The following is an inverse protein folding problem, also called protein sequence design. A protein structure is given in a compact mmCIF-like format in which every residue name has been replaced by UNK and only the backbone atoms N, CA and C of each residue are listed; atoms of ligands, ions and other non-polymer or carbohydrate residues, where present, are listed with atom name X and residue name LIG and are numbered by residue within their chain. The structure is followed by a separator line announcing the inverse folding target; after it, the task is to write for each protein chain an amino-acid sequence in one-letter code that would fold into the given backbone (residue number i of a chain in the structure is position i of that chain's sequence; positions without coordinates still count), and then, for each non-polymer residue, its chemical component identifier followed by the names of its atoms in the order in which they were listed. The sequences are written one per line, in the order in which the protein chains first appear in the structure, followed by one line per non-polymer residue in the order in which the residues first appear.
data_IF_127504493588
#
_entry.id   IF_127504493588
#
_cell.length_a   1.000
_cell.length_b   1.000
_cell.length_c   1.000
_cell.angle_alpha   90.00
_cell.angle_beta   90.00
_cell.angle_gamma   90.00
#
_symmetry.space_group_name_H-M   'P 1'
#
loop_
_entity.id
_entity.type
_entity.pdbx_description
1 polymer ?
#
# COMPACT_ATOMS: atom_id res chain seq x y z
N UNK A 1 10.36 -3.09 24.26
CA UNK A 1 9.64 -4.41 24.06
C UNK A 1 9.14 -4.35 22.91
N UNK A 2 9.64 -5.22 21.82
CA UNK A 2 8.92 -4.85 20.58
C UNK A 2 7.05 -5.62 20.81
N UNK A 3 6.44 -4.52 20.54
CA UNK A 3 4.80 -4.49 19.87
C UNK A 3 5.40 -5.54 18.39
N UNK A 4 4.96 -6.38 18.69
CA UNK A 4 4.39 -7.23 17.64
C UNK A 4 3.04 -6.99 17.77
N UNK A 5 3.33 -6.60 16.90
CA UNK A 5 1.59 -6.32 15.92
C UNK A 5 0.96 -7.63 16.15
N UNK A 6 0.06 -8.21 16.53
CA UNK A 6 -0.78 -9.13 16.48
C UNK A 6 -0.86 -9.21 14.83
N UNK A 7 -0.56 -9.81 13.76
CA UNK A 7 -0.96 -9.86 11.90
C UNK A 7 -1.56 -11.16 12.34
N UNK A 8 -3.31 -10.46 11.65
CA UNK A 8 -4.34 -11.21 11.56
C UNK A 8 -4.19 -12.38 10.46
N UNK A 9 -4.62 -13.51 10.88
CA UNK A 9 -4.07 -14.27 9.55
C UNK A 9 -5.86 -14.65 8.84
N UNK A 10 -5.75 -14.60 7.38
CA UNK A 10 -6.63 -15.18 6.76
C UNK A 10 -7.03 -16.26 6.50
N UNK A 11 -8.50 -16.77 7.00
CA UNK A 11 -8.51 -18.29 6.05
C UNK A 11 -9.73 -18.31 5.41
N UNK A 12 -10.24 -19.01 4.65
CA UNK A 12 -11.27 -18.99 3.91
C UNK A 12 -11.55 -20.42 3.54
N UNK A 13 -12.57 -20.93 3.81
CA UNK A 13 -13.99 -21.92 3.56
C UNK A 13 -15.04 -21.81 2.79
N UNK A 14 -14.95 -22.92 1.86
CA UNK A 14 -15.81 -22.68 0.83
C UNK A 14 -17.02 -24.07 1.49
N UNK A 15 -18.22 -23.72 1.45
CA UNK A 15 -18.97 -24.88 1.59
C UNK A 15 -20.32 -24.63 0.53
N UNK A 16 -20.87 -25.79 -0.03
CA UNK A 16 -21.92 -26.42 -0.77
C UNK A 16 -22.98 -26.87 0.47
N UNK A 17 -24.22 -26.34 -0.49
CA UNK A 17 -25.42 -27.08 0.10
C UNK A 17 -25.99 -28.52 -0.68
N UNK A 18 -25.10 -29.52 0.79
CA UNK A 18 -25.09 -31.21 0.23
C UNK A 18 -26.63 -31.75 0.93
N UNK A 19 -27.86 -32.35 0.09
CA UNK A 19 -29.08 -32.57 0.74
C UNK A 19 -29.43 -31.91 1.75
N UNK A 20 -29.93 -30.60 1.77
CA UNK A 20 -30.27 -29.73 1.97
C UNK A 20 -29.16 -29.13 3.78
N UNK A 21 -27.92 -29.49 4.07
CA UNK A 21 -27.03 -28.93 4.94
C UNK A 21 -25.72 -28.58 3.92
N UNK A 22 -25.53 -27.41 4.39
CA UNK A 22 -24.14 -26.95 4.25
C UNK A 22 -22.96 -27.56 4.78
N UNK A 23 -21.98 -28.07 3.68
CA UNK A 23 -20.81 -28.58 4.07
C UNK A 23 -19.53 -28.04 3.34
N UNK A 24 -18.45 -28.17 4.33
CA UNK A 24 -17.08 -27.65 3.56
C UNK A 24 -16.40 -28.05 2.92
N UNK A 25 -16.67 -27.82 1.73
CA UNK A 25 -16.03 -28.49 0.24
C UNK A 25 -14.80 -28.04 -0.01
N UNK A 26 -13.78 -27.17 0.42
CA UNK A 26 -12.84 -27.23 0.75
C UNK A 26 -12.10 -25.79 1.51
N UNK A 27 -10.93 -25.89 2.55
CA UNK A 27 -10.58 -25.27 3.32
C UNK A 27 -9.29 -24.65 2.92
N UNK A 28 -8.86 -23.63 3.01
CA UNK A 28 -7.17 -22.89 2.84
C UNK A 28 -7.42 -22.05 4.30
N UNK A 29 -6.34 -22.42 4.99
CA UNK A 29 -5.98 -21.88 6.44
C UNK A 29 -4.62 -21.23 6.26
N UNK A 30 -4.69 -19.94 6.92
CA UNK A 30 -3.79 -18.88 7.13
C UNK A 30 -3.19 -18.91 5.72
N UNK A 31 -3.92 -18.35 4.66
CA UNK A 31 -3.83 -18.05 3.17
C UNK A 31 -2.98 -16.58 3.31
N UNK A 32 -3.17 -15.74 4.13
CA UNK A 32 -2.63 -14.50 4.44
C UNK A 32 -2.17 -14.33 5.49
N UNK A 33 -1.40 -13.30 5.67
CA UNK A 33 -1.11 -12.66 6.71
C UNK A 33 -1.48 -10.81 6.60
N UNK A 34 -2.55 -10.92 6.97
CA UNK A 34 -2.83 -9.45 6.90
C UNK A 34 -3.90 -8.95 7.93
N UNK A 35 -3.65 -7.26 7.60
CA UNK A 35 -3.78 -6.50 8.81
C UNK A 35 -3.40 -6.34 9.75
N UNK A 36 -3.72 -5.36 10.88
CA UNK A 36 -3.15 -5.32 12.40
C UNK A 36 -3.96 -4.58 13.00
N UNK A 37 -3.67 -4.83 14.49
CA UNK A 37 -4.50 -4.74 15.72
C UNK A 37 -5.94 -5.29 15.72
N UNK A 38 -5.93 -6.28 15.26
CA UNK A 38 -7.50 -7.10 15.02
C UNK A 38 -8.56 -6.92 14.41
N UNK A 39 -7.71 -5.71 13.28
CA UNK A 39 -8.52 -5.56 11.79
C UNK A 39 -7.60 -6.46 10.87
N UNK A 40 -8.64 -7.14 10.12
CA UNK A 40 -8.12 -7.40 8.36
C UNK A 40 -8.02 -6.83 7.52
N UNK A 41 -8.60 -5.54 7.42
CA UNK A 41 -9.34 -4.65 6.06
C UNK A 41 -10.68 -4.85 5.74
N UNK A 42 -10.58 -3.87 4.38
CA UNK A 42 -11.82 -4.38 3.99
C UNK A 42 -12.00 -5.30 2.79
N UNK A 43 -12.97 -6.49 3.03
CA UNK A 43 -13.09 -7.08 1.90
C UNK A 43 -13.82 -7.11 0.82
N UNK A 44 -13.57 -6.93 -0.20
CA UNK A 44 -14.36 -6.86 -1.56
C UNK A 44 -14.52 -7.75 -2.48
N UNK A 45 -15.71 -8.53 -2.69
CA UNK A 45 -15.73 -9.22 -3.82
C UNK A 45 -15.43 -9.11 -5.05
N UNK A 46 -14.83 -9.80 -5.68
CA UNK A 46 -14.43 -9.25 -7.24
C UNK A 46 -14.55 -10.21 -8.35
N UNK A 47 -14.58 -9.94 -9.75
CA UNK A 47 -14.06 -10.56 -10.65
C UNK A 47 -12.79 -10.74 -11.27
N UNK A 48 -11.95 -11.86 -11.11
CA UNK A 48 -10.32 -12.01 -11.50
C UNK A 48 -10.49 -12.16 -12.54
N UNK A 49 -11.64 -12.23 -13.96
CA UNK A 49 -11.66 -12.85 -14.94
C UNK A 49 -12.68 -13.35 -15.38
N UNK A 50 -13.37 -14.19 -16.51
CA UNK A 50 -14.10 -14.55 -17.01
C UNK A 50 -14.18 -16.17 -16.24
N UNK A 51 -15.32 -16.42 -15.09
CA UNK A 51 -15.75 -17.58 -14.26
C UNK A 51 -14.55 -17.25 -12.86
N UNK A 52 -13.51 -16.58 -12.77
CA UNK A 52 -12.67 -16.73 -11.56
C UNK A 52 -13.35 -15.80 -10.67
N UNK A 53 -14.33 -15.89 -9.93
CA UNK A 53 -14.36 -15.52 -8.66
C UNK A 53 -13.69 -15.25 -7.62
N UNK A 54 -13.48 -13.87 -7.34
CA UNK A 54 -12.27 -13.84 -6.19
C UNK A 54 -13.05 -12.93 -5.04
N UNK A 55 -11.70 -12.57 -4.25
CA UNK A 55 -12.09 -11.26 -3.09
C UNK A 55 -10.60 -10.68 -2.94
N UNK A 56 -11.10 -9.32 -2.75
CA UNK A 56 -9.93 -8.58 -2.57
C UNK A 56 -9.86 -8.32 -0.88
N UNK A 57 -8.63 -7.87 -0.67
CA UNK A 57 -8.81 -6.68 0.96
C UNK A 57 -7.97 -6.17 0.56
N UNK A 58 -7.88 -4.99 1.59
CA UNK A 58 -7.44 -3.43 1.74
C UNK A 58 -7.21 -3.63 2.87
N UNK A 59 -5.96 -3.57 3.95
CA UNK A 59 -5.47 -3.35 4.89
C UNK A 59 -4.88 -2.13 5.03
N UNK A 60 -4.71 -1.70 6.49
CA UNK A 60 -3.97 -0.39 6.41
C UNK A 60 -2.84 -0.77 7.79
N UNK A 61 -1.60 -0.43 7.51
CA UNK A 61 -0.79 -0.20 8.60
C UNK A 61 0.21 0.58 8.80
N UNK A 62 0.11 1.13 9.86
CA UNK A 62 1.02 2.16 10.35
C UNK A 62 2.24 2.22 11.10
N UNK A 63 3.40 3.01 10.58
CA UNK A 63 4.05 3.17 11.75
C UNK A 63 5.03 4.14 11.74
N UNK A 64 5.01 5.12 13.38
CA UNK A 64 6.02 6.41 13.43
C UNK A 64 5.23 7.01 12.36
N UNK A 65 4.11 7.65 12.70
CA UNK A 65 3.47 8.75 11.20
C UNK A 65 2.97 8.60 9.69
N UNK A 66 3.70 7.55 9.50
CA UNK A 66 3.28 7.03 8.09
C UNK A 66 2.12 5.73 8.31
N UNK A 67 1.39 5.92 7.49
CA UNK A 67 0.47 4.63 6.77
C UNK A 67 0.67 4.40 5.62
N UNK A 68 0.49 2.91 5.14
CA UNK A 68 0.00 2.29 4.22
C UNK A 68 -1.32 1.49 3.66
N UNK A 69 -1.91 1.51 2.61
CA UNK A 69 -3.10 0.30 2.35
C UNK A 69 -2.19 -0.66 1.59
N UNK A 70 -2.38 -1.34 1.75
CA UNK A 70 -2.15 -2.93 0.51
C UNK A 70 -2.99 -3.61 0.82
N UNK A 71 -3.44 -3.69 -0.67
CA UNK A 71 -4.14 -4.55 -1.96
C UNK A 71 -3.46 -6.53 -1.72
N UNK A 72 -4.46 -6.89 -1.38
CA UNK A 72 -4.04 -8.68 -2.03
C UNK A 72 -5.63 -9.22 -2.42
N UNK A 73 -5.29 -9.85 -3.71
CA UNK A 73 -6.35 -10.41 -4.78
C UNK A 73 -6.22 -12.03 -4.39
N UNK A 74 -7.58 -12.33 -4.11
CA UNK A 74 -7.42 -13.92 -3.94
C UNK A 74 -8.34 -14.95 -4.93
N UNK A 75 -7.42 -15.65 -5.39
CA UNK A 75 -8.72 -16.51 -6.58
C UNK A 75 -9.43 -17.72 -5.89
N UNK A 76 -10.82 -17.91 -5.62
CA UNK A 76 -11.84 -18.91 -5.47
C UNK A 76 -11.51 -20.55 -6.42
N UNK A 77 -11.21 -20.10 -7.19
CA UNK A 77 -11.17 -21.02 -8.22
C UNK A 77 -9.31 -21.86 -7.66
N UNK A 78 -8.93 -21.41 -7.28
CA UNK A 78 -7.48 -21.51 -7.22
C UNK A 78 -7.68 -23.34 -5.91
N UNK A 79 -6.73 -24.33 -6.20
CA UNK A 79 -6.41 -25.22 -5.63
C UNK A 79 -5.71 -24.85 -4.57
N UNK A 80 -4.68 -24.26 -4.59
CA UNK A 80 -4.05 -23.69 -3.39
C UNK A 80 -4.09 -22.47 -3.24
N UNK A 81 -5.19 -21.78 -2.75
CA UNK A 81 -5.56 -20.06 -2.57
C UNK A 81 -4.22 -19.47 -1.82
N UNK A 82 -3.88 -18.54 -2.30
CA UNK A 82 -2.69 -17.75 -1.56
C UNK A 82 -3.05 -16.39 -2.39
N UNK A 83 -3.06 -15.68 -1.76
CA UNK A 83 -2.75 -13.90 -2.18
C UNK A 83 -2.22 -13.75 -3.86
N UNK A 84 -2.51 -13.73 -4.66
CA UNK A 84 -1.64 -13.49 -6.08
C UNK A 84 -0.51 -12.89 -6.37
N UNK A 85 -1.00 -11.54 -5.47
CA UNK A 85 0.59 -10.94 -4.90
C UNK A 85 1.49 -11.78 -4.32
N UNK A 86 2.78 -12.53 -4.71
CA UNK A 86 4.03 -12.55 -3.57
C UNK A 86 3.95 -11.35 -2.69
N UNK A 87 4.25 -9.95 -3.07
CA UNK A 87 4.54 -8.91 -2.39
C UNK A 87 2.69 -8.09 -2.11
N UNK A 88 2.86 -7.38 -1.11
CA UNK A 88 1.40 -6.66 -0.80
C UNK A 88 1.91 -5.43 -2.42
N UNK A 89 0.34 -5.16 -2.68
CA UNK A 89 0.87 -4.07 -3.78
C UNK A 89 -0.08 -2.47 -2.55
N UNK A 90 0.91 -1.73 -2.59
CA UNK A 90 0.46 -0.40 -1.89
C UNK A 90 -0.54 0.25 -2.93
N UNK A 91 -1.68 0.37 -2.44
CA UNK A 91 -3.13 1.62 -2.96
C UNK A 91 -2.74 2.33 -2.42
N UNK A 92 -1.99 3.24 -1.25
CA UNK A 92 -1.94 4.25 -0.38
C UNK A 92 -0.66 4.27 0.06
N UNK A 93 -0.09 5.26 0.23
CA UNK A 93 1.24 5.64 1.36
C UNK A 93 1.39 7.23 1.59
N UNK A 94 1.63 7.39 2.78
CA UNK A 94 1.58 8.54 3.41
C UNK A 94 2.46 8.56 4.34
N UNK A 95 2.86 9.99 4.69
CA UNK A 95 3.92 10.48 5.96
C UNK A 95 3.23 11.45 6.61
N UNK A 96 2.10 11.56 6.44
CA UNK A 96 1.38 12.56 6.99
C UNK A 96 1.58 13.04 8.52
N UNK A 97 1.53 11.99 9.36
CA UNK A 97 1.59 12.19 10.78
C UNK A 97 2.98 12.27 11.37
N UNK A 98 3.86 11.94 10.62
CA UNK A 98 5.29 12.71 10.80
C UNK A 98 5.92 13.76 9.57
N UNK A 99 5.01 14.38 8.92
CA UNK A 99 5.47 14.98 8.16
C UNK A 99 5.68 17.03 8.60
N UNK A 100 6.05 16.46 9.58
CA UNK A 100 6.37 18.03 10.86
C UNK A 100 7.78 18.36 10.52
N UNK A 101 8.54 19.82 10.97
CA UNK A 101 9.44 20.32 11.25
C UNK A 101 10.62 20.11 10.39
N UNK A 102 11.66 19.52 11.01
CA UNK A 102 12.70 19.59 9.93
C UNK A 102 12.64 18.29 8.48
N UNK A 103 11.78 16.97 8.68
CA UNK A 103 11.67 15.96 7.82
C UNK A 103 11.96 16.54 6.41
N UNK A 104 13.05 15.96 5.52
CA UNK A 104 12.95 16.82 4.20
C UNK A 104 12.17 16.36 3.17
N UNK A 105 11.49 15.30 3.37
CA UNK A 105 10.78 14.46 2.96
C UNK A 105 9.08 14.18 2.93
N UNK A 106 8.34 14.54 2.53
CA UNK A 106 6.79 13.84 2.54
C UNK A 106 6.45 13.26 1.55
N UNK A 107 5.13 12.71 1.17
CA UNK A 107 4.43 12.48 0.71
C UNK A 107 3.47 11.67 0.84
N UNK A 108 2.16 12.08 0.31
CA UNK A 108 0.60 10.99 0.36
C UNK A 108 0.42 10.67 -1.14
N UNK A 109 0.24 9.47 -1.26
CA UNK A 109 -0.07 9.13 -2.80
C UNK A 109 -1.44 7.99 -2.11
N UNK A 110 -2.58 8.07 -3.01
CA UNK A 110 -3.55 7.59 -2.97
C UNK A 110 -4.28 7.03 -4.61
N UNK A 111 -4.24 5.34 -4.24
CA UNK A 111 -4.59 4.64 -5.91
C UNK A 111 -5.80 4.66 -5.83
N UNK A 112 -6.26 4.75 -6.83
CA UNK A 112 -7.60 4.26 -7.16
C UNK A 112 -7.89 2.53 -7.84
N UNK A 113 -7.91 1.61 -7.58
CA UNK A 113 -7.84 0.71 -8.59
C UNK A 113 -8.95 0.45 -8.96
N UNK A 114 -9.01 -0.92 -9.82
CA UNK A 114 -10.15 -1.39 -11.03
C UNK A 114 -9.69 -2.93 -11.71
N UNK A 115 -10.40 -3.83 -11.09
CA UNK A 115 -9.72 -4.88 -12.43
C UNK A 115 -10.25 -4.66 -13.99
N UNK A 116 -9.90 -4.94 -14.78
CA UNK A 116 -10.47 -4.68 -16.16
C UNK A 116 -9.87 -5.80 -17.25
N UNK A 117 -11.04 -6.39 -17.86
CA UNK A 117 -10.89 -7.71 -18.49
C UNK A 117 -10.74 -6.95 -19.95
N UNK A 118 -9.22 -8.13 -20.36
CA UNK A 118 -9.21 -7.71 -21.35
C UNK A 118 -9.04 -8.40 -22.39
N UNK A 119 -9.83 -8.84 -23.82
CA UNK A 119 -10.16 -9.67 -24.78
C UNK A 119 -9.22 -10.69 -24.96
N UNK A 120 -9.39 -12.16 -25.22
CA UNK A 120 -8.53 -13.38 -24.80
C UNK A 120 -7.65 -13.53 -23.67
N UNK A 121 -8.27 -12.89 -22.17
CA UNK A 121 -7.14 -12.84 -21.56
C UNK A 121 -7.97 -13.71 -20.30
N UNK A 122 -7.44 -14.88 -19.57
CA UNK A 122 -7.91 -15.75 -18.28
C UNK A 122 -7.86 -15.20 -17.18
N UNK A 123 -7.48 -13.78 -17.35
CA UNK A 123 -7.38 -13.06 -16.04
C UNK A 123 -7.67 -11.22 -16.43
N UNK A 124 -8.33 -10.68 -15.90
CA UNK A 124 -8.33 -9.20 -15.41
C UNK A 124 -6.61 -8.47 -15.43
N UNK A 125 -6.54 -7.35 -16.08
CA UNK A 125 -5.48 -6.75 -15.31
C UNK A 125 -6.49 -5.67 -14.14
N UNK A 126 -5.35 -5.86 -13.31
CA UNK A 126 -5.22 -4.85 -12.32
C UNK A 126 -4.99 -3.26 -12.39
N UNK A 127 -5.76 -2.20 -12.88
CA UNK A 127 -5.76 -1.22 -12.97
C UNK A 127 -5.28 -0.22 -12.03
N UNK A 128 -4.49 0.62 -11.75
CA UNK A 128 -4.39 1.87 -10.27
C UNK A 128 -4.02 2.87 -10.85
N UNK A 129 -4.81 3.81 -10.41
CA UNK A 129 -4.29 5.16 -10.76
C UNK A 129 -4.71 6.10 -9.96
N UNK A 130 -3.01 6.47 -9.78
CA UNK A 130 -2.35 7.31 -8.72
C UNK A 130 -2.43 8.93 -8.74
N UNK A 131 -2.67 9.55 -7.65
CA UNK A 131 -2.87 10.56 -7.39
C UNK A 131 -2.18 11.13 -5.99
N UNK A 132 -1.90 12.20 -5.79
CA UNK A 132 -1.49 12.67 -4.87
C UNK A 132 0.01 13.85 -4.86
N UNK A 133 0.84 13.71 -3.65
CA UNK A 133 1.37 14.96 -3.88
C UNK A 133 2.94 14.24 -2.77
N UNK A 134 4.48 15.22 -3.63
CA UNK A 134 5.15 14.90 -2.85
C UNK A 134 6.04 15.62 -2.57
N UNK A 135 6.55 16.43 -1.56
CA UNK A 135 7.31 17.87 -0.72
C UNK A 135 8.80 17.33 -0.81
N UNK A 136 9.75 17.88 -0.50
CA UNK A 136 10.80 17.88 -0.72
C UNK A 136 11.48 19.23 -0.29
N UNK A 137 12.69 19.53 0.91
CA UNK A 137 13.68 20.27 0.71
C UNK A 137 15.05 19.89 0.25
N UNK A 138 15.45 20.67 -0.44
CA UNK A 138 17.18 20.64 -1.16
C UNK A 138 17.84 20.38 -0.26
N UNK A 139 19.01 19.84 -0.71
CA UNK A 139 20.13 19.88 0.61
C UNK A 139 20.69 21.16 0.73
N UNK A 140 20.37 21.89 -0.22
CA UNK A 140 20.53 23.05 -0.12
C UNK A 140 20.04 24.47 1.33
N UNK A 141 19.01 24.10 1.17
CA UNK A 141 18.14 24.58 2.39
C UNK A 141 18.41 23.85 3.49
N UNK A 142 19.27 22.83 3.34
CA UNK A 142 19.69 21.88 4.56
C UNK A 142 20.56 22.78 5.12
N UNK A 143 21.76 22.99 3.91
CA UNK A 143 23.55 23.10 4.27
C UNK A 143 22.97 24.85 4.96
N UNK A 144 22.02 25.65 4.48
CA UNK A 144 22.00 27.10 4.46
C UNK A 144 21.06 27.07 6.04
N UNK A 145 20.67 26.03 6.91
CA UNK A 145 19.91 26.05 8.23
C UNK A 145 21.10 25.76 8.87
N UNK A 146 21.96 25.12 8.90
CA UNK A 146 23.08 24.08 9.51
C UNK A 146 24.13 25.24 9.59
N UNK A 147 24.46 26.16 8.26
CA UNK A 147 25.64 27.14 8.73
C UNK A 147 25.35 28.59 9.43
N UNK A 148 23.47 28.26 9.44
CA UNK A 148 23.11 29.41 10.36
C UNK A 148 23.04 29.38 11.76
N UNK A 149 23.12 28.10 12.15
CA UNK A 149 23.50 27.00 13.12
C UNK A 149 24.65 27.26 13.87
N UNK A 150 25.71 27.07 12.89
CA UNK A 150 27.25 27.16 13.00
C UNK A 150 27.68 28.43 13.44
N UNK A 151 26.95 29.50 12.21
CA UNK A 151 27.45 31.17 12.57
C UNK A 151 26.81 31.48 13.91
N UNK A 152 25.78 30.79 14.49
CA UNK A 152 25.28 32.00 15.68
C UNK A 152 25.71 31.37 16.94
N UNK A 153 26.56 32.77 17.31
CA UNK A 153 27.62 32.94 18.73
C UNK A 153 26.54 32.23 19.79
N UNK A 154 25.29 31.53 19.87
CA UNK A 154 24.23 30.91 20.78
C UNK A 154 23.20 30.45 19.86
N UNK A 155 23.12 28.67 20.31
CA UNK A 155 22.32 27.78 19.47
C UNK A 155 20.58 28.61 19.17
N UNK A 156 20.40 28.30 17.82
CA UNK A 156 18.92 28.97 17.53
C UNK A 156 18.00 28.31 17.92
N UNK A 157 16.86 28.79 18.09
CA UNK A 157 15.65 28.14 18.23
C UNK A 157 15.41 27.10 17.55
N UNK A 158 14.19 26.06 17.64
CA UNK A 158 13.64 25.26 17.09
C UNK A 158 13.02 25.91 15.88
N UNK A 159 12.13 26.99 16.17
CA UNK A 159 11.30 27.62 15.25
C UNK A 159 12.58 29.10 14.18
N UNK A 160 13.62 29.37 14.68
CA UNK A 160 14.69 29.90 13.81
C UNK A 160 15.50 28.57 12.98
N UNK A 161 15.70 27.42 13.22
CA UNK A 161 15.79 26.70 12.23
C UNK A 161 14.90 26.06 11.06
N UNK A 162 14.15 26.05 11.78
CA UNK A 162 12.44 25.51 10.55
C UNK A 162 12.43 26.74 9.83
N UNK A 163 12.58 27.95 10.17
CA UNK A 163 12.18 28.68 9.17
C UNK A 163 13.76 29.35 8.21
N UNK A 164 14.74 28.77 8.52
CA UNK A 164 16.37 28.70 7.96
C UNK A 164 16.00 27.70 6.61
N UNK A 165 15.95 26.13 7.31
CA UNK A 165 15.53 25.18 6.24
C UNK A 165 14.36 25.74 4.97
N UNK A 166 13.44 27.19 5.24
CA UNK A 166 12.17 27.38 4.38
C UNK A 166 11.14 26.11 4.30
N UNK A 167 10.02 26.56 2.91
CA UNK A 167 8.99 25.59 2.88
C UNK A 167 9.56 24.22 1.60
N UNK A 168 9.06 23.46 1.61
CA UNK A 168 9.40 22.61 0.76
C UNK A 168 8.75 22.56 -0.53
N UNK A 169 9.53 22.15 -1.37
CA UNK A 169 9.24 22.31 -2.92
C UNK A 169 8.14 20.98 -3.04
N UNK A 170 6.70 21.61 -3.11
CA UNK A 170 5.61 20.54 -3.47
C UNK A 170 5.53 20.49 -5.29
N UNK A 171 6.04 18.90 -5.47
CA UNK A 171 5.24 18.39 -6.48
C UNK A 171 4.07 17.20 -6.96
N UNK A 172 2.91 17.56 -7.61
CA UNK A 172 1.81 16.55 -7.57
C UNK A 172 2.28 15.37 -8.29
N UNK A 173 1.52 14.42 -8.13
CA UNK A 173 1.87 12.79 -8.35
C UNK A 173 0.43 12.69 -9.30
N UNK A 174 0.93 12.26 -10.31
CA UNK A 174 -0.07 11.53 -11.20
C UNK A 174 -0.08 10.78 -12.41
N UNK A 175 -0.39 9.41 -11.79
CA UNK A 175 0.46 7.83 -12.39
C UNK A 175 -0.68 6.85 -12.66
N UNK A 176 -0.07 5.90 -13.26
CA UNK A 176 -0.81 4.88 -13.38
C UNK A 176 -0.17 3.61 -13.44
N UNK A 177 -0.26 2.31 -12.67
CA UNK A 177 0.21 0.67 -12.73
C UNK A 177 -0.95 0.09 -13.04
N UNK A 178 -0.32 -0.39 -14.07
CA UNK A 178 -1.13 -1.93 -14.71
C UNK A 178 -0.67 -3.05 -14.30
N UNK A 179 -1.32 -4.15 -13.52
CA UNK A 179 -0.69 -5.33 -13.23
C UNK A 179 -1.54 -6.19 -14.37
N UNK A 180 -0.51 -7.39 -14.57
CA UNK A 180 -0.99 -8.47 -15.73
C UNK A 180 -1.28 -9.55 -14.22
N UNK A 181 -2.33 -10.16 -13.72
CA UNK A 181 -2.26 -11.29 -13.31
C UNK A 181 -2.59 -12.34 -13.93
N UNK A 182 -2.27 -13.83 -13.00
CA UNK A 182 -2.06 -15.28 -13.83
C UNK A 182 -2.16 -15.93 -12.58
N UNK A 183 -2.73 -17.29 -12.80
CA UNK A 183 -2.38 -18.14 -11.89
C UNK A 183 -0.69 -18.28 -10.67
N UNK A 184 0.04 -17.78 -11.92
CA UNK A 184 1.26 -17.75 -11.37
C UNK A 184 1.67 -16.69 -10.32
N UNK A 185 0.95 -15.49 -10.65
CA UNK A 185 0.45 -14.54 -9.34
C UNK A 185 0.16 -13.03 -10.21
N UNK A 186 0.48 -11.80 -9.95
CA UNK A 186 0.76 -10.92 -10.31
C UNK A 186 1.83 -10.07 -10.83
N UNK A 187 2.33 -9.33 -11.84
CA UNK A 187 3.31 -8.58 -11.96
C UNK A 187 3.05 -7.31 -12.86
N UNK A 188 3.78 -6.24 -12.65
CA UNK A 188 3.69 -4.79 -13.28
C UNK A 188 4.31 -5.45 -14.65
N UNK A 189 2.74 -4.33 -15.51
CA UNK A 189 2.70 -4.90 -16.67
C UNK A 189 3.17 -3.68 -17.96
N UNK A 190 2.88 -2.29 -16.96
CA UNK A 190 3.11 -1.10 -17.59
C UNK A 190 3.12 -0.12 -16.36
N UNK A 191 3.71 1.15 -16.86
CA UNK A 191 3.34 1.98 -15.71
C UNK A 191 4.18 2.27 -14.51
N UNK A 192 4.23 2.74 -13.30
CA UNK A 192 4.42 2.76 -11.86
C UNK A 192 3.81 3.09 -10.59
N UNK A 193 4.31 2.00 -9.64
CA UNK A 193 3.36 2.55 -8.20
C UNK A 193 4.12 3.41 -7.60
N UNK A 194 3.78 4.38 -7.88
CA UNK A 194 4.48 6.01 -6.66
C UNK A 194 4.06 5.85 -4.99
N UNK A 195 3.40 4.53 -4.66
CA UNK A 195 3.33 4.69 -3.50
C UNK A 195 4.23 3.29 -3.03
N UNK A 196 4.95 2.69 -3.61
CA UNK A 196 6.36 1.53 -3.44
C UNK A 196 7.21 2.79 -2.78
N UNK A 197 7.26 4.15 -3.11
CA UNK A 197 8.38 4.98 -2.53
C UNK A 197 8.79 5.09 -0.98
N UNK A 198 8.33 4.22 -0.50
CA UNK A 198 8.22 4.39 1.48
C UNK A 198 9.39 3.70 2.01
N UNK A 199 10.06 2.60 1.31
CA UNK A 199 11.08 1.65 1.53
C UNK A 199 12.28 1.95 1.69
N UNK A 200 12.58 3.90 1.43
CA UNK A 200 13.87 3.60 0.90
C UNK A 200 14.85 4.50 1.64
N UNK A 201 14.22 5.18 3.38
CA UNK A 201 14.48 5.95 3.91
C UNK A 201 14.94 5.52 5.37
#
# INVERSE_FOLDING_TARGET
MRDMALQATISAFLLDKVDGKWTVTRRHESIADMGSNGNAGELTWVTLGAGKPGFAIVDESGNRGQSVKSLALFDLTAKDMRALAGKPILVHSDNDGDCEGERPHCWNISGEWRLVQNQGQAYADLEIAFSGVVEQRSEDAKQKADALTDAAGAEPSYDEYLAALGPRDQRKVKSTARYALSEKGIRLASGENPAETSDGE
#
